data_IF_648932799806
#
_entry.id   IF_648932799806
#
_cell.length_a   1.000
_cell.length_b   1.000
_cell.length_c   1.000
_cell.angle_alpha   90.00
_cell.angle_beta   90.00
_cell.angle_gamma   90.00
#
_symmetry.space_group_name_H-M   'P 1'
#
loop_
_entity.id
_entity.type
_entity.pdbx_description
1 polymer ?
#
# COMPACT_ATOMS: atom_id res chain seq x y z
N UNK A 1 -11.12 15.02 12.90
CA UNK A 1 -10.96 13.93 12.90
C UNK A 1 -10.83 13.31 11.68
N UNK A 2 -9.21 13.00 11.07
CA UNK A 2 -8.86 12.40 10.20
C UNK A 2 -8.78 11.20 10.30
N UNK A 3 -9.78 10.72 9.48
CA UNK A 3 -9.93 9.03 9.07
C UNK A 3 -8.96 8.77 8.53
N UNK A 4 -7.97 8.00 8.67
CA UNK A 4 -6.69 7.53 7.58
C UNK A 4 -8.03 6.69 7.19
N UNK A 5 -8.59 6.69 5.66
CA UNK A 5 -8.91 6.23 4.92
C UNK A 5 -8.09 5.16 4.27
N UNK A 6 -8.06 4.38 3.96
CA UNK A 6 -7.11 3.29 3.42
C UNK A 6 -8.29 3.40 2.32
N UNK A 7 -7.89 3.86 0.84
CA UNK A 7 -8.89 4.20 0.01
C UNK A 7 -9.08 2.75 -0.70
N UNK A 8 -8.53 1.40 -0.29
CA UNK A 8 -8.86 0.18 -0.79
C UNK A 8 -9.84 -0.52 -1.42
N UNK A 9 -11.11 -0.19 -0.26
CA UNK A 9 -12.24 -0.96 -0.60
C UNK A 9 -13.04 -0.32 -1.39
N UNK A 10 -12.65 0.38 -2.55
CA UNK A 10 -14.03 0.89 -3.67
C UNK A 10 -14.07 0.92 -4.70
N UNK A 11 -12.69 -0.21 -5.31
CA UNK A 11 -13.15 -0.29 -6.61
C UNK A 11 -12.51 -1.71 -7.06
N UNK A 12 -13.01 -2.30 -6.33
CA UNK A 12 -12.79 -4.01 -7.19
C UNK A 12 -14.16 -4.53 -6.97
N UNK A 13 -15.18 -4.99 -8.29
CA UNK A 13 -16.20 -4.92 -8.83
C UNK A 13 -15.43 -6.89 -8.33
N UNK A 14 -15.17 -7.05 -7.12
CA UNK A 14 -15.35 -8.85 -7.08
C UNK A 14 -16.61 -9.50 -8.09
N UNK A 15 -16.11 -10.30 -8.72
CA UNK A 15 -16.93 -11.21 -9.35
C UNK A 15 -17.65 -12.19 -7.87
N UNK A 16 -18.55 -12.63 -7.84
CA UNK A 16 -19.47 -12.83 -7.29
C UNK A 16 -19.22 -14.46 -6.76
N UNK A 17 -18.51 -15.14 -7.79
CA UNK A 17 -17.49 -16.24 -7.58
C UNK A 17 -16.39 -16.58 -6.53
N UNK A 18 -15.64 -15.39 -6.41
CA UNK A 18 -14.84 -15.25 -5.44
C UNK A 18 -15.32 -15.33 -4.26
N UNK A 19 -16.26 -14.68 -3.89
CA UNK A 19 -16.86 -14.64 -2.37
C UNK A 19 -17.01 -15.76 -1.93
N UNK A 20 -17.95 -16.64 -3.00
CA UNK A 20 -18.45 -18.03 -2.63
C UNK A 20 -17.04 -18.82 -2.01
N UNK A 21 -16.04 -18.87 -2.71
CA UNK A 21 -14.71 -19.55 -2.64
C UNK A 21 -14.52 -19.85 -1.27
N UNK A 22 -14.00 -18.16 -0.76
CA UNK A 22 -13.82 -18.24 0.31
C UNK A 22 -15.05 -18.11 1.58
N UNK A 23 -15.64 -18.60 1.74
CA UNK A 23 -16.68 -18.52 2.92
C UNK A 23 -16.41 -19.71 4.19
N UNK A 24 -15.51 -19.87 3.82
CA UNK A 24 -14.38 -21.30 4.60
C UNK A 24 -13.46 -20.45 5.14
N UNK A 25 -13.45 -19.72 6.11
CA UNK A 25 -11.98 -19.22 7.13
C UNK A 25 -11.50 -18.20 7.08
N UNK A 26 -12.07 -17.07 6.77
CA UNK A 26 -11.86 -15.93 6.79
C UNK A 26 -11.09 -15.26 8.23
N UNK A 27 -11.29 -15.75 9.38
CA UNK A 27 -10.36 -15.67 10.45
C UNK A 27 -9.44 -15.93 10.36
N UNK A 28 -8.67 -14.85 11.05
CA UNK A 28 -6.87 -14.61 11.12
C UNK A 28 -6.52 -15.31 12.67
N UNK A 29 -5.89 -16.25 12.94
CA UNK A 29 -5.38 -16.28 13.94
C UNK A 29 -4.15 -15.82 14.96
N UNK A 30 -3.59 -15.30 14.06
CA UNK A 30 -2.32 -14.18 14.73
C UNK A 30 -1.72 -13.54 13.72
N UNK A 31 -0.73 -12.97 13.86
CA UNK A 31 -0.35 -11.57 13.30
C UNK A 31 1.18 -11.15 13.71
N UNK A 32 2.31 -11.12 13.07
CA UNK A 32 3.70 -10.67 13.07
C UNK A 32 3.90 -9.82 12.21
N UNK A 33 5.42 -9.15 12.86
CA UNK A 33 6.05 -7.99 11.86
C UNK A 33 7.27 -8.71 11.44
N UNK A 34 8.25 -8.38 10.55
CA UNK A 34 9.48 -8.05 10.60
C UNK A 34 9.70 -6.73 9.92
N UNK A 35 11.19 -6.42 9.69
CA UNK A 35 11.24 -4.94 8.91
C UNK A 35 10.75 -4.44 7.92
N UNK A 36 9.78 -5.21 6.91
CA UNK A 36 9.63 -5.11 5.74
C UNK A 36 7.53 -5.42 5.82
N UNK A 37 7.17 -6.65 6.55
CA UNK A 37 6.09 -6.83 5.98
C UNK A 37 4.92 -7.20 7.25
N UNK A 38 4.06 -6.96 7.68
CA UNK A 38 2.99 -7.58 8.43
C UNK A 38 2.78 -9.13 7.98
N UNK A 39 2.85 -10.10 8.46
CA UNK A 39 2.39 -11.09 8.09
C UNK A 39 1.23 -11.99 9.00
N UNK A 40 0.17 -12.71 8.60
CA UNK A 40 -0.92 -13.17 9.09
C UNK A 40 -1.16 -14.47 8.87
N UNK A 41 -0.98 -15.19 9.89
CA UNK A 41 -2.09 -16.75 9.92
C UNK A 41 -2.91 -17.43 10.02
N UNK A 42 -3.38 -17.65 9.00
CA UNK A 42 -5.11 -17.97 9.06
C UNK A 42 -5.40 -19.12 9.94
N UNK A 43 -6.75 -19.52 10.52
CA UNK A 43 -7.28 -21.25 11.20
C UNK A 43 -6.75 -22.36 10.84
N UNK A 44 -6.49 -22.08 9.21
CA UNK A 44 -5.86 -23.15 8.50
C UNK A 44 -4.59 -23.45 8.42
N UNK A 45 -3.82 -22.64 8.75
CA UNK A 45 -2.26 -22.39 9.30
C UNK A 45 -1.73 -21.77 7.80
N UNK A 46 -2.40 -21.46 6.60
CA UNK A 46 -2.28 -20.43 5.79
C UNK A 46 -0.96 -19.53 6.36
N UNK A 47 0.04 -19.24 5.57
CA UNK A 47 0.76 -18.11 6.00
C UNK A 47 0.21 -16.96 4.35
N UNK A 48 0.18 -15.70 4.93
CA UNK A 48 -0.10 -14.40 3.85
C UNK A 48 0.59 -13.46 4.55
N UNK A 49 1.12 -12.48 4.03
CA UNK A 49 1.70 -10.71 3.94
C UNK A 49 1.38 -9.81 3.52
N UNK A 50 1.43 -8.42 3.96
CA UNK A 50 1.69 -7.05 3.41
C UNK A 50 2.59 -6.38 3.43
N UNK A 51 3.04 -5.36 2.51
CA UNK A 51 3.95 -4.76 2.87
C UNK A 51 3.90 -3.65 3.80
N UNK A 52 4.69 -3.14 4.50
CA UNK A 52 4.23 -1.92 5.67
C UNK A 52 4.84 -0.72 4.36
N UNK A 53 5.00 -0.76 3.61
CA UNK A 53 4.93 0.32 2.67
C UNK A 53 3.90 1.06 2.58
N UNK A 54 2.72 0.19 2.44
CA UNK A 54 1.43 0.54 2.81
C UNK A 54 0.50 0.86 4.32
N UNK A 55 1.55 1.04 5.10
CA UNK A 55 1.05 1.45 6.34
C UNK A 55 2.44 2.49 6.82
N UNK A 56 2.43 3.24 6.72
CA UNK A 56 3.71 4.49 7.94
C UNK A 56 3.67 4.12 8.57
N UNK A 57 2.71 4.31 9.57
CA UNK A 57 2.32 4.73 10.97
C UNK A 57 2.55 3.01 11.54
N UNK A 58 2.73 1.79 10.99
CA UNK A 58 2.96 0.32 11.34
C UNK A 58 4.86 0.43 11.28
N UNK A 59 4.76 0.69 10.10
CA UNK A 59 6.70 0.84 9.90
C UNK A 59 7.51 1.64 10.37
N UNK A 60 6.61 2.75 11.06
CA UNK A 60 7.62 3.13 12.09
C UNK A 60 7.40 2.99 13.59
N UNK A 61 6.27 2.52 13.48
CA UNK A 61 5.91 2.04 15.05
C UNK A 61 7.38 1.07 15.84
N UNK A 62 7.18 1.24 17.45
CA UNK A 62 8.12 0.59 17.68
C UNK A 62 7.53 -0.92 17.94
N UNK A 63 8.12 -1.93 18.28
CA UNK A 63 7.25 -3.56 18.78
C UNK A 63 6.18 -3.28 19.67
N UNK A 64 6.39 -2.82 20.71
CA UNK A 64 5.51 -2.19 21.53
C UNK A 64 4.38 -1.68 20.57
N UNK A 65 4.41 -0.78 20.27
CA UNK A 65 3.00 -0.51 19.40
C UNK A 65 2.40 -0.91 18.58
N UNK A 66 3.42 -1.83 17.89
CA UNK A 66 2.88 -2.81 16.62
C UNK A 66 1.95 -4.24 17.22
N UNK A 67 2.58 -4.66 18.22
CA UNK A 67 1.87 -5.42 19.20
C UNK A 67 0.44 -4.77 19.88
N UNK A 68 0.33 -3.77 19.90
CA UNK A 68 -0.99 -2.69 20.70
C UNK A 68 -2.14 -2.90 19.93
N UNK A 69 -2.34 -3.87 18.71
CA UNK A 69 -3.79 -4.29 18.25
C UNK A 69 -4.89 -4.89 18.45
N UNK A 70 -5.73 -4.64 18.77
CA UNK A 70 -6.85 -5.63 19.01
C UNK A 70 -7.93 -6.18 17.83
N UNK A 71 -7.75 -7.36 17.61
CA UNK A 71 -8.55 -8.49 16.46
C UNK A 71 -9.94 -8.32 16.97
N UNK A 72 -10.91 -7.67 15.95
CA UNK A 72 -12.42 -7.29 15.41
C UNK A 72 -12.63 -8.21 14.75
N UNK A 73 -14.04 -8.25 14.76
CA UNK A 73 -15.25 -9.33 13.99
C UNK A 73 -14.18 -9.59 12.55
N UNK A 74 -14.01 -8.23 11.77
CA UNK A 74 -13.41 -8.48 10.32
C UNK A 74 -11.71 -7.66 9.98
N UNK A 75 -10.94 -7.44 10.88
CA UNK A 75 -9.60 -7.18 10.68
C UNK A 75 -8.95 -6.68 12.26
N UNK A 76 -7.87 -6.33 12.38
CA UNK A 76 -6.59 -5.90 13.21
C UNK A 76 -6.72 -4.11 13.26
N UNK A 77 -7.05 -3.74 14.83
CA UNK A 77 -7.40 -2.86 14.89
C UNK A 77 -5.94 -1.54 15.92
N UNK A 78 -5.23 -0.66 14.97
CA UNK A 78 -4.24 0.22 16.33
C UNK A 78 -5.02 1.36 16.48
N UNK A 79 -5.33 1.52 17.50
CA UNK A 79 -6.30 2.84 17.98
C UNK A 79 -5.44 3.55 18.05
N UNK A 80 -4.35 3.17 18.77
CA UNK A 80 -2.81 4.61 18.80
C UNK A 80 -2.59 4.53 17.59
N UNK A 81 -2.45 3.84 16.70
CA UNK A 81 -1.52 4.53 15.58
C UNK A 81 -2.66 4.68 14.29
N UNK A 82 -4.00 5.05 14.51
CA UNK A 82 -5.28 5.37 13.37
C UNK A 82 -5.48 4.16 12.41
N UNK A 83 -4.98 2.82 12.63
CA UNK A 83 -4.58 2.01 11.57
C UNK A 83 -5.52 0.58 11.74
N UNK A 84 -5.94 0.22 10.44
CA UNK A 84 -6.91 -0.53 10.12
C UNK A 84 -6.67 -1.82 9.34
N UNK A 85 -6.57 -2.84 9.69
CA UNK A 85 -6.21 -3.81 8.69
C UNK A 85 -7.35 -4.70 8.32
N UNK A 86 -7.81 -4.62 7.36
CA UNK A 86 -9.14 -5.87 7.10
C UNK A 86 -8.46 -7.59 6.71
N UNK A 87 -9.00 -8.67 7.17
CA UNK A 87 -8.89 -10.01 6.78
C UNK A 87 -8.88 -9.73 5.62
N UNK A 88 -9.55 -9.30 4.80
CA UNK A 88 -9.93 -9.61 3.18
C UNK A 88 -9.00 -9.32 2.59
N UNK A 89 -7.57 -8.05 2.98
CA UNK A 89 -7.14 -6.92 2.65
C UNK A 89 -5.90 -8.44 2.23
N UNK A 90 -5.40 -8.98 2.98
CA UNK A 90 -4.19 -10.57 2.87
C UNK A 90 -4.76 -11.03 1.75
N UNK A 91 -5.71 -11.06 1.01
CA UNK A 91 -6.38 -11.77 0.42
C UNK A 91 -6.15 -11.32 -1.51
N UNK A 92 -5.85 -10.19 -1.31
CA UNK A 92 -5.42 -9.16 -2.69
C UNK A 92 -4.59 -9.56 -3.24
N UNK A 93 -4.36 -9.53 -4.46
CA UNK A 93 -3.27 -9.66 -5.46
C UNK A 93 -1.74 -8.48 -5.60
N UNK A 94 -2.11 -6.98 -4.59
CA UNK A 94 -1.84 -6.00 -4.52
C UNK A 94 -0.65 -6.19 -2.93
N UNK A 95 -0.62 -7.13 -2.21
CA UNK A 95 -0.05 -7.09 -0.59
C UNK A 95 0.96 -6.65 -1.23
N UNK A 96 1.75 -6.13 -2.53
CA UNK A 96 2.95 -5.70 -2.90
C UNK A 96 2.81 -4.88 -3.36
N UNK A 97 3.30 -2.87 -3.29
CA UNK A 97 3.86 -2.41 -4.42
C UNK A 97 4.44 -2.77 -5.42
N UNK A 98 3.90 -2.35 -6.56
CA UNK A 98 4.77 -2.13 -7.91
C UNK A 98 5.98 -1.47 -7.51
N UNK A 99 7.51 -2.10 -8.15
CA UNK A 99 8.57 -0.85 -7.95
C UNK A 99 8.66 -0.01 -8.64
N UNK A 100 7.49 0.82 -9.13
CA UNK A 100 7.52 2.41 -9.37
C UNK A 100 6.33 2.83 -8.00
N UNK A 101 5.78 2.36 -7.80
CA UNK A 101 5.20 2.67 -6.48
C UNK A 101 5.90 2.45 -5.06
N UNK A 102 6.96 1.43 -4.80
CA UNK A 102 7.74 1.07 -4.03
C UNK A 102 8.76 2.64 -4.29
N UNK A 103 9.07 2.77 -5.17
CA UNK A 103 9.84 4.12 -5.40
C UNK A 103 9.65 5.42 -4.92
N UNK A 104 7.89 5.52 -5.34
CA UNK A 104 7.11 6.76 -4.68
C UNK A 104 7.32 6.70 -2.38
N UNK A 105 6.84 5.50 -2.39
CA UNK A 105 6.31 5.48 -0.85
C UNK A 105 7.89 5.52 -0.18
N UNK A 106 8.95 5.09 -0.60
CA UNK A 106 10.15 5.08 -0.17
C UNK A 106 11.43 6.63 -0.20
N UNK A 107 10.82 7.48 -1.13
CA UNK A 107 11.08 8.23 -1.51
C UNK A 107 10.51 10.05 -1.51
N UNK A 108 10.22 9.75 0.03
CA UNK A 108 9.53 10.64 0.39
C UNK A 108 9.77 12.45 0.14
N UNK A 109 10.65 12.70 -0.23
CA UNK A 109 11.86 14.23 -1.13
C UNK A 109 11.34 14.44 -2.68
N UNK A 110 10.15 13.45 -3.09
CA UNK A 110 10.16 13.82 -4.40
C UNK A 110 8.85 14.90 -4.32
N UNK A 111 8.69 15.93 -5.09
CA UNK A 111 7.67 16.91 -5.11
C UNK A 111 6.80 16.01 -6.57
N UNK A 112 5.55 14.89 -6.18
CA UNK A 112 4.84 14.26 -6.77
C UNK A 112 4.17 14.95 -7.51
N UNK A 113 3.17 16.21 -7.11
CA UNK A 113 2.43 17.31 -8.12
C UNK A 113 2.98 17.74 -9.38
N UNK A 114 4.56 17.95 -8.60
CA UNK A 114 5.14 18.87 -9.83
C UNK A 114 6.23 17.77 -10.83
N UNK A 115 6.22 16.11 -10.17
CA UNK A 115 6.70 15.61 -11.23
C UNK A 115 5.41 14.84 -12.02
N UNK A 116 4.08 14.67 -11.81
CA UNK A 116 2.71 14.55 -12.45
C UNK A 116 2.55 15.63 -13.38
N UNK A 117 2.94 16.98 -13.51
CA UNK A 117 2.94 17.95 -14.37
C UNK A 117 4.07 18.17 -15.23
N UNK A 118 4.78 17.89 -15.13
CA UNK A 118 6.25 17.38 -16.03
C UNK A 118 5.82 16.57 -16.79
N UNK A 119 5.29 15.54 -16.18
CA UNK A 119 4.81 14.11 -17.15
C UNK A 119 3.56 13.99 -17.64
N UNK A 120 2.28 15.59 -17.61
CA UNK A 120 1.18 16.05 -18.34
C UNK A 120 0.35 14.39 -18.07
N UNK A 121 0.44 14.45 -16.47
CA UNK A 121 -0.40 13.45 -16.26
C UNK A 121 -0.79 14.63 -14.86
N UNK A 122 -2.27 14.55 -14.20
CA UNK A 122 -2.80 15.25 -13.31
C UNK A 122 -2.37 14.52 -12.10
N UNK A 123 -1.97 15.43 -11.19
CA UNK A 123 -1.77 15.06 -10.29
C UNK A 123 -2.01 13.85 -9.19
N UNK A 124 -3.75 14.48 -8.83
CA UNK A 124 -4.37 13.31 -8.94
C UNK A 124 -4.78 11.95 -8.91
N UNK A 125 -4.27 11.96 -10.07
CA UNK A 125 -4.61 10.68 -10.70
C UNK A 125 -3.01 9.84 -10.36
N UNK A 126 -1.81 10.57 -10.52
CA UNK A 126 -0.66 10.10 -9.86
C UNK A 126 -0.81 10.04 -8.47
N UNK A 127 -1.01 10.79 -7.58
CA UNK A 127 -1.27 10.41 -6.27
C UNK A 127 -1.98 8.62 -5.84
N UNK A 128 -3.49 8.73 -6.49
CA UNK A 128 -3.66 7.89 -6.98
C UNK A 128 -3.27 6.21 -7.37
N UNK A 129 -2.89 6.55 -8.06
CA UNK A 129 -1.64 5.63 -8.40
C UNK A 129 -1.10 5.06 -7.46
N UNK A 130 -0.12 5.83 -6.43
CA UNK A 130 1.40 5.80 -5.71
C UNK A 130 0.12 4.94 -4.40
N UNK A 131 -1.04 5.02 -4.15
CA UNK A 131 -2.01 4.76 -3.10
C UNK A 131 -2.63 3.67 -3.20
N UNK A 132 -2.17 3.07 -4.83
CA UNK A 132 -3.42 1.51 -5.00
C UNK A 132 -4.36 2.17 -5.68
N UNK A 133 -4.98 2.77 -5.49
CA UNK A 133 -6.31 3.44 -5.36
C UNK A 133 -6.85 2.90 -7.15
N UNK A 134 -5.86 2.95 -8.20
CA UNK A 134 -5.47 3.03 -9.17
C UNK A 134 -4.64 2.10 -10.03
N UNK A 135 -4.95 1.37 -11.06
CA UNK A 135 -4.04 0.22 -11.66
C UNK A 135 -3.47 1.18 -13.25
N UNK A 136 -2.45 1.47 -13.11
CA UNK A 136 -1.92 2.25 -14.27
C UNK A 136 -1.58 1.42 -15.77
N UNK A 137 -1.36 2.25 -16.80
CA UNK A 137 -1.29 1.73 -18.30
C UNK A 137 0.10 1.71 -18.38
N UNK A 138 0.34 1.60 -19.21
CA UNK A 138 2.08 1.29 -19.68
C UNK A 138 2.15 2.12 -20.04
N UNK A 139 1.58 3.20 -20.98
CA UNK A 139 1.64 3.93 -20.87
C UNK A 139 1.88 5.37 -20.25
N UNK A 140 1.19 5.23 -18.79
CA UNK A 140 1.08 6.31 -18.09
C UNK A 140 2.86 5.83 -16.67
N UNK A 141 2.87 4.75 -16.82
CA UNK A 141 4.25 4.52 -16.17
C UNK A 141 5.52 4.73 -16.75
N UNK A 142 5.44 4.52 -18.32
CA UNK A 142 6.48 5.09 -19.13
C UNK A 142 6.92 6.60 -19.36
N UNK A 143 5.81 7.28 -19.13
CA UNK A 143 5.97 8.80 -18.74
C UNK A 143 6.34 9.24 -17.73
N UNK A 144 5.82 8.70 -16.50
CA UNK A 144 6.57 8.87 -15.37
C UNK A 144 7.83 8.78 -15.53
N UNK A 145 8.19 7.25 -15.24
CA UNK A 145 9.87 6.61 -15.65
C UNK A 145 10.85 7.75 -16.14
N UNK A 146 10.03 8.23 -17.49
CA UNK A 146 11.01 9.22 -19.05
C UNK A 146 11.62 10.17 -17.63
N UNK A 147 10.14 11.04 -17.24
CA UNK A 147 10.42 12.09 -16.52
C UNK A 147 11.66 11.67 -15.13
N UNK A 148 11.34 10.33 -14.47
CA UNK A 148 12.11 10.74 -13.15
C UNK A 148 13.80 10.43 -13.74
N UNK A 149 13.80 9.74 -14.89
CA UNK A 149 15.74 9.77 -15.81
C UNK A 149 15.82 10.92 -15.92
N UNK A 150 14.73 11.84 -16.29
CA UNK A 150 15.58 13.35 -17.21
C UNK A 150 15.43 13.86 -15.81
N UNK A 151 15.12 13.80 -14.82
CA UNK A 151 15.46 14.76 -13.28
C UNK A 151 16.56 14.09 -12.89
N UNK A 152 17.33 12.83 -12.90
CA UNK A 152 18.17 12.14 -12.55
C UNK A 152 19.24 12.40 -13.29
N UNK A 153 19.11 12.45 -14.67
CA UNK A 153 20.14 13.53 -15.21
C UNK A 153 20.38 15.04 -15.15
N UNK A 154 19.11 15.76 -15.01
CA UNK A 154 19.51 17.13 -14.62
C UNK A 154 19.92 17.34 -13.44
N UNK A 155 19.78 16.43 -12.44
CA UNK A 155 20.82 16.76 -10.92
C UNK A 155 22.27 16.22 -10.75
N UNK A 156 22.52 15.07 -12.03
CA UNK A 156 23.87 14.48 -11.98
C UNK A 156 24.73 15.80 -13.23
N UNK A 157 24.06 16.51 -13.13
CA UNK A 157 24.65 17.55 -14.20
C UNK A 157 25.05 19.06 -12.86
N UNK A 158 24.12 19.29 -12.29
CA UNK A 158 24.84 20.31 -11.52
C UNK A 158 25.85 20.26 -10.94
N UNK A 159 26.64 21.57 -11.17
CA UNK A 159 27.92 21.29 -10.63
C UNK A 159 28.07 22.51 -9.42
N UNK A 160 28.48 22.68 -8.43
CA UNK A 160 28.97 23.10 -7.55
C UNK A 160 30.21 24.26 -7.31
#
# INVERSE_FOLDING_TARGET
MCKSYIPYLQHYHFTLERIFQNIGGTDMKKIWFDSEYIYAETEDGRVMRQSLLWYPALREANEEQRNAYKKGYGGFHWRNLDVDISFDSFYYDDAEPTPLQRFFLTHKELNVDELARRSDISPSMLNQYINGLMKPSKEFESKIMSQIHSIGKEYSSVRF
#
